data_IF_851639793374
#
_entry.id   IF_851639793374
#
_cell.length_a   1.000
_cell.length_b   1.000
_cell.length_c   1.000
_cell.angle_alpha   90.00
_cell.angle_beta   90.00
_cell.angle_gamma   90.00
#
_symmetry.space_group_name_H-M   'P 1'
#
loop_
_entity.id
_entity.type
_entity.pdbx_description
1 polymer ?
#
# COMPACT_ATOMS: atom_id res chain seq x y z
N UNK A 1 -3.41 -41.38 -4.42
CA UNK A 1 -2.34 -39.84 -3.77
C UNK A 1 -2.53 -39.51 -5.13
N UNK A 2 -2.38 -37.95 -5.12
CA UNK A 2 -2.22 -37.75 -6.50
C UNK A 2 -0.88 -37.85 -7.47
N UNK A 3 -1.06 -38.00 -8.50
CA UNK A 3 0.32 -38.22 -9.37
C UNK A 3 1.38 -37.16 -8.99
N UNK A 4 2.84 -37.68 -9.03
CA UNK A 4 3.89 -36.35 -8.71
C UNK A 4 3.44 -34.85 -9.31
N UNK A 5 3.67 -35.25 -10.64
CA UNK A 5 3.15 -34.09 -12.24
C UNK A 5 1.62 -33.42 -11.55
N UNK A 6 0.74 -34.30 -10.61
CA UNK A 6 -0.79 -33.38 -10.58
C UNK A 6 -0.18 -32.42 -9.34
N UNK A 7 0.50 -32.84 -7.93
CA UNK A 7 1.06 -32.20 -7.25
C UNK A 7 1.71 -30.66 -7.14
N UNK A 8 2.92 -31.21 -8.16
CA UNK A 8 3.62 -30.00 -8.42
C UNK A 8 2.79 -28.93 -9.03
N UNK A 9 1.75 -29.17 -9.64
CA UNK A 9 0.64 -28.62 -10.28
C UNK A 9 0.14 -27.81 -9.25
N UNK A 10 -0.59 -28.24 -8.35
CA UNK A 10 -1.52 -27.99 -7.27
C UNK A 10 0.09 -26.62 -6.40
N UNK A 11 1.39 -27.21 -5.61
CA UNK A 11 1.63 -26.12 -5.56
C UNK A 11 1.96 -25.18 -6.21
N UNK A 12 2.06 -24.86 -7.85
CA UNK A 12 2.43 -24.13 -8.48
C UNK A 12 1.56 -23.23 -8.25
N UNK A 13 0.02 -23.77 -8.54
CA UNK A 13 -0.77 -23.10 -8.08
C UNK A 13 -1.39 -22.42 -7.01
N UNK A 14 -0.68 -22.61 -5.61
CA UNK A 14 -1.40 -22.61 -4.96
C UNK A 14 -0.33 -21.39 -4.24
N UNK A 15 0.98 -21.44 -4.97
CA UNK A 15 2.01 -20.21 -5.28
C UNK A 15 1.56 -18.93 -5.58
N UNK A 16 0.99 -19.00 -6.84
CA UNK A 16 0.41 -18.14 -7.51
C UNK A 16 -0.75 -17.44 -6.69
N UNK A 17 -1.72 -18.28 -6.34
CA UNK A 17 -2.76 -17.83 -5.88
C UNK A 17 -2.45 -16.85 -4.19
N UNK A 18 -1.34 -17.55 -3.37
CA UNK A 18 -0.50 -16.30 -2.28
C UNK A 18 0.27 -15.50 -3.18
N UNK A 19 0.70 -15.47 -4.20
CA UNK A 19 1.10 -14.40 -4.83
C UNK A 19 0.46 -12.84 -5.25
N UNK A 20 -0.78 -13.75 -5.92
CA UNK A 20 -2.36 -12.82 -5.97
C UNK A 20 -2.67 -11.84 -4.97
N UNK A 21 -3.34 -12.76 -3.85
CA UNK A 21 -3.52 -12.38 -2.43
C UNK A 21 -2.77 -11.52 -2.19
N UNK A 22 -1.47 -11.44 -1.78
CA UNK A 22 -0.42 -10.54 -1.52
C UNK A 22 -0.74 -9.20 -2.26
N UNK A 23 -1.11 -9.02 -3.62
CA UNK A 23 -0.93 -8.16 -4.30
C UNK A 23 -2.35 -7.08 -3.98
N UNK A 24 -3.31 -7.80 -3.46
CA UNK A 24 -4.57 -7.19 -3.81
C UNK A 24 -4.40 -6.94 -2.24
N UNK A 25 -3.94 -7.21 -0.85
CA UNK A 25 -4.00 -6.84 0.01
C UNK A 25 -2.89 -5.25 0.32
N UNK A 26 -1.83 -5.49 -0.86
CA UNK A 26 -0.64 -4.12 -0.68
C UNK A 26 -1.76 -2.92 -1.44
N UNK A 27 -2.63 -3.49 -2.37
CA UNK A 27 -3.42 -2.14 -3.15
C UNK A 27 -4.35 -1.67 -1.82
N UNK A 28 -5.07 -2.97 -0.98
CA UNK A 28 -6.12 -2.12 -0.15
C UNK A 28 -5.50 -1.44 0.67
N UNK A 29 -4.67 -2.04 1.66
CA UNK A 29 -3.35 -1.50 2.18
C UNK A 29 -3.18 0.35 1.80
N UNK A 30 -2.72 0.10 0.44
CA UNK A 30 -2.28 1.91 -0.06
C UNK A 30 -3.54 2.92 -0.05
N UNK A 31 -4.68 2.26 -0.47
CA UNK A 31 -5.79 3.16 -1.00
C UNK A 31 -6.54 3.54 0.94
N UNK A 32 -6.18 2.44 1.52
CA UNK A 32 -6.66 2.79 3.09
C UNK A 32 -5.80 4.22 3.87
N UNK A 33 -4.52 3.80 3.50
CA UNK A 33 -3.47 5.05 3.44
C UNK A 33 -3.87 5.97 2.87
N UNK A 34 -4.10 5.90 1.39
CA UNK A 34 -4.15 7.25 0.80
C UNK A 34 -5.69 8.03 1.32
N UNK A 35 -6.71 7.09 2.47
CA UNK A 35 -7.76 7.79 2.66
C UNK A 35 -7.35 8.78 3.52
N UNK A 36 -6.16 8.48 4.84
CA UNK A 36 -5.92 8.84 5.69
C UNK A 36 -4.99 10.30 5.32
N UNK A 37 -4.62 11.04 4.36
CA UNK A 37 -4.21 12.15 3.88
C UNK A 37 -4.96 13.02 3.67
N UNK A 38 -4.92 14.44 3.66
CA UNK A 38 -5.34 15.54 3.81
C UNK A 38 -5.93 15.42 2.41
N UNK A 39 -7.15 15.75 2.01
CA UNK A 39 -7.99 15.98 1.11
C UNK A 39 -7.39 16.89 -0.38
N UNK A 40 -6.45 18.09 0.06
CA UNK A 40 -5.67 18.67 -0.73
C UNK A 40 -4.77 18.27 -1.01
N UNK A 41 -3.97 17.17 -0.97
CA UNK A 41 -2.77 16.24 -0.80
C UNK A 41 -2.92 15.05 -2.07
N UNK A 42 -4.08 14.66 -1.63
CA UNK A 42 -4.68 13.35 -1.88
C UNK A 42 -4.04 12.92 -3.38
N UNK A 43 -4.37 13.70 -4.30
CA UNK A 43 -4.80 13.68 -5.69
C UNK A 43 -3.40 12.96 -6.26
N UNK A 44 -2.20 13.94 -5.77
CA UNK A 44 -0.94 13.63 -6.02
C UNK A 44 -0.39 11.84 -5.88
N UNK A 45 -0.88 11.62 -4.93
CA UNK A 45 -0.48 9.78 -4.82
C UNK A 45 -1.62 8.81 -5.02
N UNK A 46 -2.57 9.70 -5.50
CA UNK A 46 -3.42 8.50 -6.26
C UNK A 46 -2.81 8.72 -7.78
N UNK A 47 -2.24 10.20 -8.15
CA UNK A 47 -1.61 9.74 -9.75
C UNK A 47 -0.08 8.84 -9.88
N UNK A 48 0.62 9.13 -8.15
CA UNK A 48 1.34 8.01 -8.19
C UNK A 48 1.29 6.55 -7.96
N UNK A 49 0.20 5.96 -7.52
CA UNK A 49 -0.43 4.98 -7.73
C UNK A 49 -0.66 4.73 -9.45
N UNK A 50 -1.94 5.12 -9.67
CA UNK A 50 -1.67 4.86 -11.06
C UNK A 50 -0.58 4.69 -11.90
N UNK A 51 0.17 5.48 -11.83
CA UNK A 51 1.49 5.45 -12.85
C UNK A 51 2.72 4.20 -12.05
N UNK A 52 2.61 3.62 -10.94
CA UNK A 52 3.11 2.27 -10.26
C UNK A 52 3.18 0.79 -11.03
N UNK A 53 4.40 0.93 -11.74
CA UNK A 53 4.18 -0.65 -12.61
C UNK A 53 4.83 -1.85 -11.79
N UNK A 54 5.33 -1.36 -10.60
CA UNK A 54 6.09 -2.83 -9.98
C UNK A 54 5.60 -2.64 -8.39
N UNK A 55 5.82 -3.72 -7.96
CA UNK A 55 5.95 -3.53 -6.53
C UNK A 55 6.68 -2.62 -5.42
N UNK A 56 7.90 -2.38 -5.81
CA UNK A 56 8.61 -1.52 -5.81
C UNK A 56 8.48 0.11 -5.45
N UNK A 57 7.60 0.42 -6.59
CA UNK A 57 6.70 1.38 -6.85
C UNK A 57 5.87 1.82 -5.73
N UNK A 58 5.18 0.71 -5.33
CA UNK A 58 3.99 0.77 -4.16
C UNK A 58 4.74 0.85 -3.38
N UNK A 59 6.16 0.32 -2.80
CA UNK A 59 6.51 0.41 -1.74
C UNK A 59 7.15 1.85 -1.18
N UNK A 60 7.92 2.56 -2.21
CA UNK A 60 8.26 3.83 -2.28
C UNK A 60 7.45 4.56 -1.83
N UNK A 61 5.67 4.49 -2.87
CA UNK A 61 4.61 5.42 -2.63
C UNK A 61 4.10 4.92 -1.05
N UNK A 62 4.66 4.15 -1.07
CA UNK A 62 4.25 3.36 0.93
C UNK A 62 4.71 4.27 1.58
N UNK A 63 6.44 4.38 1.92
CA UNK A 63 6.99 5.25 2.12
C UNK A 63 6.75 6.96 2.00
N UNK A 64 6.54 7.55 1.30
CA UNK A 64 5.94 8.85 0.80
C UNK A 64 4.64 9.08 1.50
N UNK A 65 3.94 7.97 1.76
CA UNK A 65 2.17 8.58 2.12
C UNK A 65 2.58 8.41 3.93
N UNK A 66 4.14 7.46 4.25
CA UNK A 66 3.78 7.56 5.74
C UNK A 66 4.56 8.92 6.28
N UNK A 67 5.63 9.69 5.59
CA UNK A 67 6.08 10.95 5.75
C UNK A 67 5.16 11.71 5.82
N UNK A 68 4.47 11.96 4.60
CA UNK A 68 3.08 13.08 4.61
C UNK A 68 2.34 12.84 5.89
N UNK A 69 1.70 11.87 6.47
CA UNK A 69 0.71 11.38 7.81
C UNK A 69 1.62 11.98 8.86
N UNK A 70 3.05 11.70 8.82
CA UNK A 70 4.47 12.36 9.72
C UNK A 70 3.68 13.56 9.91
N UNK A 71 4.00 14.65 8.78
CA UNK A 71 4.28 15.84 8.44
C UNK A 71 2.86 16.40 9.10
N UNK A 72 1.87 15.82 8.32
CA UNK A 72 0.33 15.97 8.99
C UNK A 72 -0.37 16.32 10.61
N UNK A 73 0.17 14.75 11.47
CA UNK A 73 0.45 14.53 12.17
C UNK A 73 1.36 15.82 13.41
N UNK A 74 2.10 15.69 12.70
CA UNK A 74 3.32 17.10 13.72
C UNK A 74 2.95 18.48 13.80
N UNK A 75 2.54 18.79 12.47
CA UNK A 75 1.80 20.27 12.25
C UNK A 75 0.59 20.49 13.39
N UNK A 76 -0.32 19.37 13.17
CA UNK A 76 -2.07 19.28 13.89
C UNK A 76 -0.93 19.29 15.78
N UNK A 77 -0.35 18.41 15.82
CA UNK A 77 0.43 18.43 17.65
C UNK A 77 0.79 20.05 17.77
N UNK A 78 1.99 20.55 16.93
CA UNK A 78 2.43 21.83 16.97
C UNK A 78 1.02 23.10 17.26
N UNK A 79 0.22 22.75 16.57
CA UNK A 79 -0.95 23.98 16.73
C UNK A 79 -2.04 23.89 18.10
N UNK A 80 -2.17 22.42 18.72
CA UNK A 80 -2.39 21.98 19.92
C UNK A 80 -1.59 22.67 20.62
N UNK A 81 -0.62 22.76 20.87
CA UNK A 81 0.61 22.99 21.88
C UNK A 81 0.50 24.83 21.73
N UNK A 82 0.22 25.62 20.84
CA UNK A 82 0.11 26.69 20.48
C UNK A 82 -0.94 27.37 21.64
N UNK A 83 -2.45 26.61 21.26
CA UNK A 83 -3.47 27.45 21.78
C UNK A 83 -3.51 26.89 23.68
N UNK A 84 -2.59 26.27 23.53
CA UNK A 84 -2.72 26.09 25.71
C UNK A 84 -1.29 27.21 26.38
#
# INVERSE_FOLDING_TARGET
MPSPKIQEILNELDSLINREKKYIELVATVEYLLNLIEPSKREKFKEALYDAETVEDVHELIKAIKIQLGIQGSRKYLLTLGEQ
#
